data_IF_374352992219
#
_entry.id   IF_374352992219
#
_cell.length_a   1.000
_cell.length_b   1.000
_cell.length_c   1.000
_cell.angle_alpha   90.00
_cell.angle_beta   90.00
_cell.angle_gamma   90.00
#
_symmetry.space_group_name_H-M   'P 1'
#
loop_
_entity.id
_entity.type
_entity.pdbx_description
1 polymer ?
#
# COMPACT_ATOMS: atom_id res chain seq x y z
N UNK A 1 54.67 -34.60 -21.79
CA UNK A 1 53.96 -32.76 -22.67
C UNK A 1 53.03 -32.51 -21.87
N UNK A 2 53.57 -32.29 -20.97
CA UNK A 2 52.42 -31.07 -19.92
C UNK A 2 51.66 -29.99 -20.91
N UNK A 3 50.58 -29.73 -20.78
CA UNK A 3 49.54 -28.89 -21.13
C UNK A 3 48.07 -28.68 -20.15
N UNK A 4 48.71 -28.18 -18.90
CA UNK A 4 47.57 -27.97 -18.45
C UNK A 4 46.85 -26.28 -18.58
N UNK A 5 45.37 -26.40 -18.16
CA UNK A 5 44.50 -25.29 -18.42
C UNK A 5 44.44 -24.05 -18.30
N UNK A 6 43.83 -23.61 -19.47
CA UNK A 6 43.99 -22.43 -19.89
C UNK A 6 42.17 -21.97 -20.56
N UNK A 7 41.29 -22.74 -20.34
CA UNK A 7 39.91 -23.09 -20.12
C UNK A 7 39.44 -22.88 -18.96
N UNK A 8 39.51 -23.27 -18.06
CA UNK A 8 38.50 -23.48 -17.10
C UNK A 8 38.23 -22.05 -15.89
N UNK A 9 39.10 -21.52 -16.06
CA UNK A 9 38.87 -19.91 -15.48
C UNK A 9 38.01 -19.50 -16.15
N UNK A 10 37.71 -19.13 -17.27
CA UNK A 10 36.71 -18.18 -18.24
C UNK A 10 35.25 -18.48 -18.19
N UNK A 11 34.59 -19.20 -18.31
CA UNK A 11 33.71 -19.86 -17.91
C UNK A 11 32.98 -19.67 -16.49
N UNK A 12 33.45 -19.84 -15.53
CA UNK A 12 33.30 -19.43 -13.93
C UNK A 12 33.37 -17.32 -13.55
N UNK A 13 34.46 -16.93 -14.32
CA UNK A 13 34.16 -15.67 -14.11
C UNK A 13 33.08 -15.13 -15.13
N UNK A 14 32.52 -15.59 -16.01
CA UNK A 14 31.45 -14.99 -17.20
C UNK A 14 30.49 -15.26 -16.48
N UNK A 15 30.03 -16.37 -15.42
CA UNK A 15 29.04 -16.66 -14.79
C UNK A 15 28.84 -15.70 -13.80
N UNK A 16 29.86 -15.36 -13.31
CA UNK A 16 29.95 -14.49 -11.81
C UNK A 16 29.98 -13.14 -12.08
N UNK A 17 30.40 -12.64 -13.52
CA UNK A 17 30.12 -11.00 -13.85
C UNK A 17 28.55 -11.20 -14.43
N UNK A 18 27.98 -11.89 -15.01
CA UNK A 18 26.60 -11.82 -15.31
C UNK A 18 25.85 -12.18 -14.39
N UNK A 19 25.62 -12.73 -12.92
CA UNK A 19 25.03 -12.97 -12.03
C UNK A 19 25.68 -11.56 -11.05
N UNK A 20 26.58 -11.03 -10.88
CA UNK A 20 26.96 -9.93 -9.99
C UNK A 20 26.44 -8.64 -10.99
N UNK A 21 26.16 -8.66 -12.24
CA UNK A 21 25.50 -7.27 -13.58
C UNK A 21 24.47 -7.60 -13.34
N UNK A 22 23.84 -8.49 -12.90
CA UNK A 22 22.50 -8.87 -12.98
C UNK A 22 21.59 -8.09 -11.10
N UNK A 23 22.28 -8.82 -10.47
CA UNK A 23 22.48 -8.20 -9.38
C UNK A 23 22.61 -6.92 -8.88
N UNK A 24 23.42 -6.58 -9.55
CA UNK A 24 23.47 -5.06 -9.51
C UNK A 24 22.68 -3.93 -10.28
N UNK A 25 22.10 -4.37 -11.39
CA UNK A 25 21.26 -4.05 -11.97
C UNK A 25 19.75 -3.93 -11.49
N UNK A 26 19.41 -5.25 -11.22
CA UNK A 26 18.66 -5.32 -10.47
C UNK A 26 17.84 -4.77 -9.72
N UNK A 27 18.76 -3.96 -8.75
CA UNK A 27 18.71 -3.30 -7.44
C UNK A 27 18.02 -1.84 -7.40
N UNK A 28 18.51 -1.27 -8.70
CA UNK A 28 18.52 -0.12 -9.07
C UNK A 28 16.85 0.30 -8.75
N UNK A 29 16.07 -0.61 -10.06
CA UNK A 29 14.35 -0.63 -9.61
C UNK A 29 13.90 -0.63 -8.92
N UNK A 30 14.19 -1.02 -7.81
CA UNK A 30 13.79 -0.67 -6.11
C UNK A 30 13.34 0.31 -5.91
N UNK A 31 14.24 1.62 -5.96
CA UNK A 31 14.09 2.87 -5.44
C UNK A 31 13.07 2.98 -6.70
N UNK A 32 12.96 3.15 -7.79
CA UNK A 32 11.20 3.18 -8.46
C UNK A 32 10.57 2.77 -8.36
N UNK A 33 10.46 1.07 -7.87
CA UNK A 33 9.10 0.89 -7.49
C UNK A 33 8.69 1.60 -6.36
N UNK A 34 9.80 2.01 -4.99
CA UNK A 34 9.29 2.10 -3.66
C UNK A 34 8.69 3.13 -3.78
N UNK A 35 8.99 4.36 -4.87
CA UNK A 35 8.67 5.75 -4.63
C UNK A 35 6.93 5.59 -5.09
N UNK A 36 6.91 4.70 -6.11
CA UNK A 36 5.08 4.35 -6.98
C UNK A 36 4.74 3.77 -5.84
N UNK A 37 5.20 2.97 -5.01
CA UNK A 37 3.97 2.16 -4.00
C UNK A 37 3.93 2.97 -2.94
N UNK A 38 4.87 4.11 -2.47
CA UNK A 38 4.63 5.10 -1.91
C UNK A 38 3.82 6.26 -2.33
N UNK A 39 3.73 6.32 -3.40
CA UNK A 39 2.52 7.49 -3.93
C UNK A 39 1.84 6.79 -4.33
N UNK A 40 1.62 5.62 -4.56
CA UNK A 40 -0.18 4.81 -4.25
C UNK A 40 -0.52 4.43 -3.18
N UNK A 41 0.46 4.35 -1.99
CA UNK A 41 -0.53 3.87 -0.46
C UNK A 41 -0.56 5.57 -0.25
N UNK A 42 -0.14 6.75 -0.08
CA UNK A 42 -0.42 8.09 0.32
C UNK A 42 -1.76 8.53 0.19
N UNK A 43 -2.64 8.38 -0.89
CA UNK A 43 -3.72 9.14 -0.87
C UNK A 43 -4.83 7.86 0.14
N UNK A 44 -4.10 6.80 0.49
CA UNK A 44 -4.80 5.85 1.19
C UNK A 44 -5.19 6.01 2.67
N UNK A 45 -3.56 6.40 3.21
CA UNK A 45 -3.43 6.47 4.79
C UNK A 45 -3.53 7.56 4.72
N UNK A 46 -4.01 9.03 4.21
CA UNK A 46 -4.11 10.35 3.84
C UNK A 46 -5.84 10.32 4.61
N UNK A 47 -6.23 9.41 3.62
CA UNK A 47 -8.00 9.39 3.26
C UNK A 47 -8.43 8.91 4.69
N UNK A 48 -7.49 8.03 5.35
CA UNK A 48 -7.98 7.50 6.85
C UNK A 48 -7.75 8.09 7.86
N UNK A 49 -6.77 9.38 7.92
CA UNK A 49 -6.33 10.67 9.01
C UNK A 49 -7.16 11.30 8.72
N UNK A 50 -7.57 12.18 7.65
CA UNK A 50 -8.51 13.24 7.56
C UNK A 50 -9.87 12.88 7.90
N UNK A 51 -10.26 11.53 7.45
CA UNK A 51 -11.88 11.02 7.91
C UNK A 51 -11.82 11.39 9.53
N UNK A 52 -11.17 10.74 10.55
CA UNK A 52 -11.12 10.47 11.84
C UNK A 52 -10.86 11.99 12.19
N UNK A 53 -9.86 12.91 11.43
CA UNK A 53 -10.19 14.64 12.15
C UNK A 53 -11.58 15.60 11.24
N UNK A 54 -12.41 14.76 10.34
CA UNK A 54 -13.53 15.83 9.86
C UNK A 54 -14.37 14.73 10.66
N UNK A 55 -15.03 13.87 10.83
CA UNK A 55 -15.78 12.85 11.41
C UNK A 55 -15.75 12.06 13.03
N UNK A 56 -14.24 12.20 13.40
CA UNK A 56 -14.14 11.37 14.22
C UNK A 56 -14.41 10.11 14.31
N UNK A 57 -14.77 9.78 13.30
CA UNK A 57 -14.30 7.89 12.97
C UNK A 57 -13.63 7.53 11.67
N UNK A 58 -12.46 7.16 11.68
CA UNK A 58 -11.86 6.25 10.83
C UNK A 58 -12.53 5.84 9.82
N UNK A 59 -13.28 4.96 9.91
CA UNK A 59 -14.59 4.54 8.45
C UNK A 59 -15.54 4.91 8.12
N UNK A 60 -15.96 6.17 6.95
CA UNK A 60 -16.76 6.33 6.68
C UNK A 60 -17.87 4.83 6.26
N UNK A 61 -19.41 5.29 6.70
CA UNK A 61 -20.19 4.39 6.27
C UNK A 61 -20.91 4.21 5.38
N UNK A 62 -20.79 3.33 4.31
CA UNK A 62 -21.52 2.74 3.41
C UNK A 62 -22.95 3.77 3.48
N UNK A 63 -23.01 4.21 2.05
CA UNK A 63 -24.70 4.41 1.89
C UNK A 63 -24.95 4.41 -0.13
N UNK A 64 -24.69 2.96 0.03
CA UNK A 64 -25.08 3.13 -1.24
C UNK A 64 -26.25 2.39 -1.95
N UNK A 65 -26.76 1.79 -0.74
CA UNK A 65 -28.51 1.60 -0.77
C UNK A 65 -29.33 2.60 0.19
N UNK A 66 -30.47 2.05 -0.73
CA UNK A 66 -31.85 3.03 0.04
C UNK A 66 -31.74 2.68 1.88
N UNK A 67 -31.94 1.55 1.74
CA UNK A 67 -31.95 1.81 3.55
C UNK A 67 -30.57 2.14 4.41
N UNK A 68 -29.21 1.76 3.88
CA UNK A 68 -28.00 2.31 4.34
C UNK A 68 -28.36 4.23 4.15
N UNK A 69 -28.79 5.06 3.54
CA UNK A 69 -28.97 6.11 3.86
C UNK A 69 -30.14 6.47 4.45
N UNK A 70 -31.59 6.35 4.37
CA UNK A 70 -31.98 6.05 5.48
C UNK A 70 -31.93 5.98 6.91
N UNK A 71 -31.28 5.07 6.96
CA UNK A 71 -30.69 4.58 8.46
C UNK A 71 -30.01 5.54 8.95
N UNK A 72 -28.90 5.91 7.56
CA UNK A 72 -28.05 7.37 8.23
C UNK A 72 -28.82 8.55 8.47
N UNK A 73 -29.79 8.91 7.74
CA UNK A 73 -30.66 10.29 8.10
C UNK A 73 -31.35 9.72 9.10
N UNK A 74 -31.56 8.62 9.55
CA UNK A 74 -32.46 8.58 10.82
C UNK A 74 -31.45 8.49 12.23
N UNK A 75 -30.31 8.02 12.29
CA UNK A 75 -29.19 8.29 13.17
C UNK A 75 -28.43 9.96 13.26
N UNK A 76 -28.42 10.66 12.01
CA UNK A 76 -27.94 12.08 12.11
C UNK A 76 -29.21 13.12 12.77
N UNK A 77 -30.39 12.18 12.69
CA UNK A 77 -31.81 13.13 13.34
C UNK A 77 -31.65 12.76 15.30
N UNK A 78 -31.44 11.56 15.20
CA UNK A 78 -31.63 11.34 16.64
C UNK A 78 -30.29 11.79 17.40
N UNK A 79 -29.22 11.88 16.99
CA UNK A 79 -27.91 11.87 17.82
C UNK A 79 -27.57 13.25 17.10
N UNK A 80 -28.34 14.18 17.49
CA UNK A 80 -28.19 15.44 17.71
C UNK A 80 -27.30 16.52 16.11
N UNK A 81 -27.07 15.56 15.73
CA UNK A 81 -26.49 16.51 13.72
C UNK A 81 -25.35 15.30 13.94
N UNK A 82 -24.90 14.59 14.90
CA UNK A 82 -23.79 13.51 14.41
C UNK A 82 -24.23 12.02 14.34
N UNK A 83 -23.98 11.51 13.17
CA UNK A 83 -24.50 10.24 12.58
C UNK A 83 -23.74 9.12 13.21
N UNK A 84 -22.36 9.54 13.48
CA UNK A 84 -21.27 8.31 13.89
C UNK A 84 -21.36 7.96 15.54
N UNK A 85 -22.32 8.94 16.53
CA UNK A 85 -22.72 8.87 17.67
C UNK A 85 -23.80 7.59 17.64
N UNK A 86 -23.30 6.27 18.59
CA UNK A 86 -24.24 5.48 19.22
C UNK A 86 -25.61 5.89 20.08
N UNK A 87 -26.28 6.26 19.77
CA UNK A 87 -27.61 6.62 20.73
C UNK A 87 -28.12 5.27 21.37
N UNK A 88 -28.02 5.15 22.53
CA UNK A 88 -28.28 4.23 23.23
C UNK A 88 -29.89 4.13 24.00
N UNK A 89 -30.38 3.13 24.67
CA UNK A 89 -31.75 2.98 25.20
C UNK A 89 -31.49 3.54 26.77
N UNK A 90 -31.09 4.67 26.94
CA UNK A 90 -31.15 5.53 28.25
C UNK A 90 -32.27 6.53 28.03
#
# INVERSE_FOLDING_TARGET
>A
MFFPCMFCGTIHYKHYLVSNFQIKMWFEILPSAGIIFVAMAFPHASAYVLNNLVVGNMYRRQLLTREERIGYLRDRRLAGGDPYKVVDLV
#
